data_IF_020836805416
#
_entry.id   IF_020836805416
#
_cell.length_a   1.000
_cell.length_b   1.000
_cell.length_c   1.000
_cell.angle_alpha   90.00
_cell.angle_beta   90.00
_cell.angle_gamma   90.00
#
_symmetry.space_group_name_H-M   'P 1'
#
loop_
_entity.id
_entity.type
_entity.pdbx_description
1 polymer ?
#
# COMPACT_ATOMS: atom_id res chain seq x y z
N UNK A 1 28.57 35.81 29.61
CA UNK A 1 29.01 35.44 28.51
C UNK A 1 30.15 34.66 28.45
N UNK A 2 31.72 34.67 29.06
CA UNK A 2 32.24 33.53 28.63
C UNK A 2 32.17 31.66 28.34
N UNK A 3 31.23 31.45 29.38
CA UNK A 3 30.52 30.10 29.37
C UNK A 3 29.20 29.60 27.98
N UNK A 4 28.87 30.66 27.11
CA UNK A 4 28.37 29.96 26.32
C UNK A 4 29.61 29.58 25.01
N UNK A 5 30.37 30.80 25.26
CA UNK A 5 31.57 30.87 24.10
C UNK A 5 31.97 29.05 24.37
N UNK A 6 32.38 28.99 25.75
CA UNK A 6 33.16 27.57 25.62
C UNK A 6 32.48 26.33 25.53
N UNK A 7 30.49 26.37 25.53
CA UNK A 7 30.08 25.37 25.00
C UNK A 7 29.77 25.30 23.71
N UNK A 8 30.28 26.26 22.73
CA UNK A 8 29.61 26.60 21.08
C UNK A 8 31.48 26.09 20.91
N UNK A 9 32.50 26.29 21.23
CA UNK A 9 33.89 25.61 21.10
C UNK A 9 34.08 24.38 21.39
N UNK A 10 33.82 23.54 22.62
CA UNK A 10 33.61 22.06 22.90
C UNK A 10 32.84 21.12 21.82
N UNK A 11 31.61 21.64 20.54
CA UNK A 11 31.28 20.94 20.03
C UNK A 11 30.59 20.46 20.87
N UNK A 12 29.86 20.81 22.21
CA UNK A 12 28.59 20.27 22.79
C UNK A 12 27.31 20.93 22.34
N UNK A 13 27.07 21.12 21.38
CA UNK A 13 25.81 21.86 20.73
C UNK A 13 24.58 20.52 20.44
N UNK A 14 24.48 19.95 21.37
CA UNK A 14 23.18 18.32 20.83
C UNK A 14 21.91 19.87 20.23
N UNK A 15 21.79 19.70 19.15
CA UNK A 15 20.47 20.51 18.60
C UNK A 15 19.90 19.28 18.75
N UNK A 16 18.88 19.05 19.62
CA UNK A 16 17.63 18.25 19.39
C UNK A 16 16.38 18.69 18.06
N UNK A 17 17.03 18.46 17.39
CA UNK A 17 15.95 18.60 16.14
C UNK A 17 14.63 17.83 15.78
N UNK A 18 13.46 18.52 16.79
CA UNK A 18 12.37 17.67 16.57
C UNK A 18 11.95 17.90 15.34
N UNK A 19 11.76 17.16 14.48
CA UNK A 19 11.22 17.35 13.45
C UNK A 19 10.06 17.21 13.22
N UNK A 20 9.10 18.15 13.34
CA UNK A 20 7.66 18.30 13.62
C UNK A 20 7.11 18.25 12.17
N UNK A 21 6.80 17.37 11.96
CA UNK A 21 5.87 17.06 10.62
C UNK A 21 6.21 15.90 9.56
N UNK A 22 7.56 14.84 10.25
CA UNK A 22 8.24 13.84 9.48
C UNK A 22 7.22 12.84 9.97
N UNK A 23 6.27 12.73 11.30
CA UNK A 23 5.95 11.32 11.60
C UNK A 23 4.50 11.78 10.66
N UNK A 24 3.74 13.08 10.35
CA UNK A 24 3.06 12.99 9.31
C UNK A 24 3.07 12.76 8.18
N UNK A 25 4.28 12.84 7.81
CA UNK A 25 5.03 12.77 6.45
C UNK A 25 4.83 11.22 6.32
N UNK A 26 6.05 10.47 7.07
CA UNK A 26 5.90 9.19 7.48
C UNK A 26 4.37 8.23 7.50
N UNK A 27 3.55 8.73 7.97
CA UNK A 27 2.01 8.17 8.12
C UNK A 27 1.30 8.50 6.46
N UNK A 28 1.67 8.87 5.89
CA UNK A 28 0.78 9.92 4.97
C UNK A 28 1.79 8.69 3.78
N UNK A 29 2.98 8.59 3.47
CA UNK A 29 4.06 7.60 2.72
C UNK A 29 3.21 6.28 3.18
N UNK A 30 3.27 5.62 4.46
CA UNK A 30 2.21 4.46 4.27
C UNK A 30 1.39 3.77 4.10
N UNK A 31 0.49 5.05 4.61
CA UNK A 31 -0.71 5.02 3.80
C UNK A 31 -0.94 4.53 2.66
N UNK A 32 -0.27 5.57 1.33
CA UNK A 32 0.11 5.65 0.03
C UNK A 32 0.70 4.53 -0.40
N UNK A 33 1.74 3.72 0.37
CA UNK A 33 2.54 2.56 -0.22
C UNK A 33 1.34 1.32 0.50
N UNK A 34 0.25 0.51 1.13
CA UNK A 34 -0.83 0.27 1.35
C UNK A 34 -1.62 0.36 0.29
N UNK A 35 -1.88 1.58 -0.07
CA UNK A 35 -2.81 1.72 -1.19
C UNK A 35 -2.42 1.09 -2.72
N UNK A 36 -1.08 1.02 -2.83
CA UNK A 36 -0.36 0.81 -4.11
C UNK A 36 -0.30 -0.38 -3.86
N UNK A 37 0.49 -1.09 -2.87
CA UNK A 37 0.22 -2.67 -2.83
C UNK A 37 -0.17 -3.40 -2.89
N UNK A 38 -2.26 -2.65 -2.34
CA UNK A 38 -3.22 -3.32 -2.61
C UNK A 38 -3.57 -3.67 -4.00
N UNK A 39 -3.42 -2.26 -4.48
CA UNK A 39 -3.66 -2.14 -6.11
C UNK A 39 -3.25 -3.11 -6.79
N UNK A 40 -2.06 -2.77 -6.85
CA UNK A 40 -0.89 -4.37 -7.30
C UNK A 40 -1.64 -5.74 -6.86
N UNK A 41 -1.91 -6.11 -5.82
CA UNK A 41 -2.70 -7.82 -5.66
C UNK A 41 -3.96 -7.67 -6.24
N UNK A 42 -4.53 -6.50 -6.52
CA UNK A 42 -5.47 -6.84 -7.17
C UNK A 42 -5.61 -6.71 -8.64
N UNK A 43 -5.06 -6.21 -9.35
CA UNK A 43 -3.88 -6.09 -10.36
C UNK A 43 -3.57 -7.55 -11.24
N UNK A 44 -2.97 -8.14 -10.37
CA UNK A 44 -2.18 -9.67 -9.92
C UNK A 44 -2.60 -10.69 -10.36
N UNK A 45 -4.41 -11.03 -9.64
CA UNK A 45 -5.48 -11.34 -9.00
C UNK A 45 -5.98 -11.53 -11.20
N UNK A 46 -6.59 -10.38 -11.41
CA UNK A 46 -7.28 -9.80 -12.35
C UNK A 46 -6.53 -10.57 -13.57
N UNK A 47 -5.01 -10.05 -13.30
CA UNK A 47 -4.56 -10.73 -14.79
C UNK A 47 -4.03 -11.96 -14.96
N UNK A 48 -3.92 -12.98 -13.34
CA UNK A 48 -4.04 -14.30 -13.28
C UNK A 48 -5.37 -14.72 -14.06
N UNK A 49 -6.65 -14.27 -13.67
CA UNK A 49 -7.99 -14.92 -14.18
C UNK A 49 -7.72 -14.62 -15.34
N UNK A 50 -7.68 -13.62 -16.17
CA UNK A 50 -7.07 -13.55 -17.90
C UNK A 50 -6.57 -14.50 -18.11
N UNK A 51 -5.09 -14.86 -17.60
CA UNK A 51 -4.11 -15.64 -18.05
C UNK A 51 -4.86 -17.06 -18.16
N UNK A 52 -5.45 -17.56 -17.10
CA UNK A 52 -6.35 -18.52 -17.11
C UNK A 52 -7.77 -19.30 -18.19
N UNK A 53 -8.39 -18.03 -18.20
CA UNK A 53 -9.34 -18.24 -19.20
C UNK A 53 -8.49 -18.22 -20.88
N UNK A 54 -7.54 -17.14 -21.35
CA UNK A 54 -7.22 -17.47 -21.95
C UNK A 54 -6.04 -18.73 -22.95
N UNK A 55 -5.72 -19.33 -21.72
CA UNK A 55 -4.94 -20.52 -21.37
C UNK A 55 -6.01 -22.12 -22.15
N UNK A 56 -7.01 -21.44 -21.65
CA UNK A 56 -8.30 -23.12 -21.52
C UNK A 56 -7.63 -23.84 -20.68
N UNK A 57 -6.94 -23.84 -19.41
CA UNK A 57 -6.41 -24.78 -18.32
C UNK A 57 -7.59 -24.55 -17.27
N UNK A 58 -7.86 -26.17 -17.15
CA UNK A 58 -8.23 -26.26 -15.86
C UNK A 58 -9.96 -26.72 -16.26
N UNK A 59 -10.58 -27.36 -15.53
CA UNK A 59 -12.15 -27.84 -15.58
C UNK A 59 -12.79 -26.94 -16.43
N UNK A 60 -13.64 -27.26 -17.38
CA UNK A 60 -14.50 -25.98 -17.91
C UNK A 60 -16.11 -26.48 -18.01
N UNK A 61 -16.52 -25.59 -17.47
CA UNK A 61 -17.76 -25.58 -17.87
C UNK A 61 -18.81 -24.36 -18.71
N UNK A 62 -18.86 -24.88 -19.48
CA UNK A 62 -19.86 -24.46 -20.71
C UNK A 62 -18.17 -23.35 -21.61
N UNK A 63 -17.48 -23.98 -21.55
CA UNK A 63 -16.65 -23.12 -21.96
C UNK A 63 -15.23 -22.06 -21.45
N UNK A 64 -16.37 -21.58 -19.97
CA UNK A 64 -14.86 -21.12 -19.02
C UNK A 64 -14.08 -21.83 -18.14
N UNK A 65 -13.43 -21.43 -17.78
CA UNK A 65 -12.47 -21.67 -16.35
C UNK A 65 -13.19 -21.47 -15.25
N UNK A 66 -13.37 -22.66 -14.60
CA UNK A 66 -14.26 -22.45 -13.45
C UNK A 66 -13.26 -21.96 -12.29
N UNK A 67 -12.02 -21.81 -12.01
CA UNK A 67 -11.05 -21.53 -11.57
C UNK A 67 -10.62 -20.19 -11.65
N UNK A 68 -10.60 -19.84 -13.16
CA UNK A 68 -10.77 -18.01 -13.75
C UNK A 68 -12.08 -17.75 -12.77
N UNK A 69 -13.19 -17.79 -12.51
CA UNK A 69 -14.18 -17.34 -12.18
C UNK A 69 -14.40 -17.41 -10.48
N UNK A 70 -13.74 -18.42 -10.28
CA UNK A 70 -13.66 -18.20 -8.86
C UNK A 70 -12.80 -17.15 -8.25
N UNK A 71 -11.42 -17.38 -9.00
CA UNK A 71 -10.51 -16.07 -9.00
C UNK A 71 -10.64 -14.73 -9.06
N UNK A 72 -11.76 -14.55 -10.12
CA UNK A 72 -12.24 -13.37 -10.33
C UNK A 72 -13.05 -13.14 -9.25
N UNK A 73 -14.27 -14.13 -8.62
CA UNK A 73 -14.93 -13.43 -7.55
C UNK A 73 -14.55 -12.77 -6.18
N UNK A 74 -13.14 -13.67 -6.26
CA UNK A 74 -12.51 -13.27 -4.82
C UNK A 74 -11.77 -12.48 -5.01
N UNK A 75 -11.16 -11.81 -6.17
CA UNK A 75 -10.48 -10.72 -6.55
C UNK A 75 -11.70 -8.89 -6.86
N UNK A 76 -12.92 -9.64 -7.08
CA UNK A 76 -14.18 -8.37 -6.95
C UNK A 76 -14.19 -8.41 -5.48
N UNK A 77 -13.99 -9.41 -4.62
CA UNK A 77 -14.63 -8.93 -3.26
C UNK A 77 -13.17 -8.45 -2.16
N UNK A 78 -12.68 -8.49 -2.81
CA UNK A 78 -10.99 -7.86 -2.18
C UNK A 78 -10.67 -6.94 -3.21
N UNK A 79 -11.49 -6.68 -4.00
CA UNK A 79 -11.39 -4.75 -4.50
C UNK A 79 -12.21 -3.95 -4.32
N UNK A 80 -13.27 -4.50 -4.05
CA UNK A 80 -14.74 -4.09 -3.04
C UNK A 80 -14.04 -3.65 -1.81
N UNK A 81 -13.46 -4.38 -0.65
CA UNK A 81 -12.71 -4.18 0.34
C UNK A 81 -12.28 -3.29 0.20
N UNK A 82 -11.31 -3.14 -0.45
CA UNK A 82 -9.49 -2.48 -0.51
C UNK A 82 -10.52 -0.61 -1.23
N UNK A 83 -11.42 -0.11 -1.61
CA UNK A 83 -12.54 0.37 -1.97
C UNK A 83 -12.89 1.16 -1.10
N UNK A 84 -13.64 0.22 -0.02
CA UNK A 84 -14.43 0.94 1.11
C UNK A 84 -13.10 0.95 2.24
N UNK A 85 -12.28 0.60 2.29
CA UNK A 85 -10.84 0.62 3.59
C UNK A 85 -10.09 2.03 2.74
N UNK A 86 -9.96 2.22 1.74
CA UNK A 86 -9.43 3.96 1.01
C UNK A 86 -10.47 4.69 1.87
N UNK A 87 -11.86 4.31 1.09
CA UNK A 87 -13.10 5.66 1.68
C UNK A 87 -12.81 5.46 3.00
N UNK A 88 -12.77 4.48 4.31
CA UNK A 88 -13.32 4.64 5.65
C UNK A 88 -11.57 4.85 5.99
N UNK A 89 -10.67 5.07 5.15
CA UNK A 89 -9.50 5.61 6.19
C UNK A 89 -9.27 7.19 6.19
N UNK A 90 -10.02 7.63 5.72
CA UNK A 90 -10.72 9.24 5.96
C UNK A 90 -9.73 9.96 5.23
N UNK A 91 -9.59 9.90 4.24
CA UNK A 91 -8.30 11.06 2.88
C UNK A 91 -9.39 10.56 1.86
N UNK A 92 -10.68 11.78 1.58
CA UNK A 92 -10.81 12.58 0.83
C UNK A 92 -10.78 13.99 1.64
#
# INVERSE_FOLDING_TARGET
MKQIIRKVLKDDIHMKLTHIGLEKFTRDMDKSSNRISFSLIVSSILLSSAILHATGVGPKIYGMSILGFLAFGFAFLLGIWLIISIIRSGRL
#
